data_IF_844329033205
#
_entry.id   IF_844329033205
#
_cell.length_a   1.000
_cell.length_b   1.000
_cell.length_c   1.000
_cell.angle_alpha   90.00
_cell.angle_beta   90.00
_cell.angle_gamma   90.00
#
_symmetry.space_group_name_H-M   'P 1'
#
loop_
_entity.id
_entity.type
_entity.pdbx_description
1 polymer ?
#
# COMPACT_ATOMS: atom_id res chain seq x y z
N UNK A 1 25.44 1.07 -9.72
CA UNK A 1 24.60 -0.44 -10.43
C UNK A 1 23.36 -0.65 -10.14
N UNK A 2 23.24 -1.15 -8.98
CA UNK A 2 22.02 -1.14 -8.42
C UNK A 2 20.99 -0.28 -7.93
N UNK A 3 21.22 0.98 -8.03
CA UNK A 3 20.66 2.12 -7.85
C UNK A 3 20.07 2.92 -8.96
N UNK A 4 21.21 2.93 -10.03
CA UNK A 4 20.98 3.28 -11.06
C UNK A 4 19.79 2.01 -12.22
N UNK A 5 20.19 1.19 -12.07
CA UNK A 5 18.95 -0.13 -12.53
C UNK A 5 17.36 0.06 -11.83
N UNK A 6 17.57 0.51 -10.44
CA UNK A 6 16.36 0.39 -9.61
C UNK A 6 15.30 1.80 -10.32
N UNK A 7 16.41 2.88 -10.52
CA UNK A 7 15.63 4.33 -10.97
C UNK A 7 15.13 3.80 -12.67
N UNK A 8 15.90 3.15 -13.62
CA UNK A 8 15.59 2.57 -14.83
C UNK A 8 13.88 2.19 -14.87
N UNK A 9 14.33 0.69 -13.96
CA UNK A 9 12.94 0.16 -13.50
C UNK A 9 11.60 1.24 -13.00
N UNK A 10 11.81 2.00 -12.22
CA UNK A 10 11.00 2.46 -12.20
C UNK A 10 10.47 3.44 -13.19
N UNK A 11 11.38 4.20 -13.25
CA UNK A 11 11.00 5.39 -14.70
C UNK A 11 9.80 4.32 -15.77
N UNK A 12 10.79 3.48 -16.18
CA UNK A 12 9.79 2.37 -17.13
C UNK A 12 8.39 2.44 -16.02
N UNK A 13 8.14 1.75 -15.44
CA UNK A 13 6.93 1.40 -14.38
C UNK A 13 6.02 2.77 -14.77
N UNK A 14 6.85 3.95 -14.43
CA UNK A 14 5.52 5.06 -14.71
C UNK A 14 5.82 5.47 -16.57
N UNK A 15 6.22 4.73 -17.21
CA UNK A 15 5.69 5.53 -18.29
C UNK A 15 4.90 4.22 -18.98
N UNK A 16 5.17 2.88 -18.97
CA UNK A 16 4.35 1.99 -19.15
C UNK A 16 2.71 1.98 -18.48
N UNK A 17 2.80 2.67 -17.31
CA UNK A 17 1.33 3.35 -16.69
C UNK A 17 0.77 3.92 -17.24
N UNK A 18 1.44 5.53 -17.52
CA UNK A 18 0.82 6.55 -18.11
C UNK A 18 0.56 6.79 -19.30
N UNK A 19 1.20 6.11 -19.85
CA UNK A 19 1.33 6.10 -21.63
C UNK A 19 0.80 5.20 -22.85
N UNK A 20 1.04 2.97 -21.74
CA UNK A 20 -0.01 2.49 -22.00
C UNK A 20 -1.04 1.63 -21.32
N UNK A 21 -0.87 1.44 -20.20
CA UNK A 21 -1.47 0.55 -19.20
C UNK A 21 -2.89 1.76 -18.64
N UNK A 22 -3.22 2.90 -18.83
CA UNK A 22 -4.17 3.96 -18.16
C UNK A 22 -4.82 3.98 -19.23
N UNK A 23 -4.31 4.46 -20.98
CA UNK A 23 -4.61 4.77 -21.67
C UNK A 23 -5.96 3.26 -22.53
N UNK A 24 -5.10 2.31 -22.53
CA UNK A 24 -5.69 0.95 -22.79
C UNK A 24 -6.93 0.64 -22.05
N UNK A 25 -6.92 0.72 -20.61
CA UNK A 25 -7.75 0.82 -19.32
C UNK A 25 -9.05 1.44 -19.82
N UNK A 26 -8.91 3.06 -20.41
CA UNK A 26 -9.85 4.07 -20.30
C UNK A 26 -10.47 3.63 -21.92
N UNK A 27 -9.83 2.91 -22.93
CA UNK A 27 -10.68 2.68 -24.22
C UNK A 27 -11.70 0.83 -24.32
N UNK A 28 -11.62 0.44 -23.12
CA UNK A 28 -12.24 -0.75 -22.50
C UNK A 28 -13.33 0.10 -21.22
N UNK A 29 -13.38 0.94 -21.06
CA UNK A 29 -14.16 2.36 -20.02
C UNK A 29 -13.88 1.89 -18.93
N UNK A 30 -12.59 1.38 -18.37
CA UNK A 30 -11.94 1.99 -17.02
C UNK A 30 -10.86 3.23 -16.94
N UNK A 31 -11.18 4.35 -16.27
CA UNK A 31 -10.84 5.40 -16.50
C UNK A 31 -10.53 5.95 -14.99
N UNK A 32 -9.27 6.26 -14.87
CA UNK A 32 -8.75 7.25 -13.65
C UNK A 32 -8.61 8.73 -13.49
N UNK A 33 -9.31 9.29 -13.18
CA UNK A 33 -9.52 10.30 -13.52
C UNK A 33 -8.52 11.45 -12.69
N UNK A 34 -8.18 12.36 -13.50
CA UNK A 34 -7.30 13.24 -13.22
C UNK A 34 -8.03 14.55 -12.60
N UNK A 35 -7.34 15.30 -11.60
CA UNK A 35 -7.47 16.31 -10.77
C UNK A 35 -8.34 17.34 -11.44
N UNK A 36 -7.77 17.56 -12.82
CA UNK A 36 -7.93 18.43 -13.82
C UNK A 36 -9.63 18.69 -14.69
N UNK A 37 -9.52 16.86 -14.87
CA UNK A 37 -10.75 16.52 -15.64
C UNK A 37 -12.29 15.90 -14.65
N UNK A 38 -11.94 16.33 -13.38
CA UNK A 38 -13.65 16.54 -12.85
C UNK A 38 -14.41 17.23 -13.08
N UNK A 39 -15.61 16.77 -13.61
CA UNK A 39 -16.76 17.44 -13.86
C UNK A 39 -17.02 18.67 -12.54
N UNK A 40 -18.34 19.66 -12.75
CA UNK A 40 -18.62 19.86 -11.48
C UNK A 40 -19.39 19.02 -10.74
N UNK A 41 -20.32 17.78 -11.27
CA UNK A 41 -20.80 17.02 -10.33
C UNK A 41 -19.95 16.02 -9.50
N UNK A 42 -18.74 15.77 -10.42
CA UNK A 42 -18.04 14.86 -9.88
C UNK A 42 -16.80 15.48 -8.80
N UNK A 43 -16.76 16.95 -9.04
CA UNK A 43 -15.61 17.68 -7.84
C UNK A 43 -16.72 17.85 -6.50
N UNK A 44 -18.02 18.11 -6.64
CA UNK A 44 -19.08 18.20 -5.43
C UNK A 44 -18.92 16.78 -4.79
N UNK A 45 -19.02 15.44 -5.28
CA UNK A 45 -19.64 14.45 -4.69
C UNK A 45 -17.64 13.77 -3.90
N UNK A 46 -16.46 14.33 -4.91
CA UNK A 46 -15.43 14.28 -4.16
C UNK A 46 -15.24 14.92 -2.65
N UNK A 47 -15.73 16.24 -3.22
CA UNK A 47 -15.48 17.53 -2.18
C UNK A 47 -16.58 16.46 -0.75
N UNK A 48 -17.85 16.23 -1.15
CA UNK A 48 -18.46 15.45 0.23
C UNK A 48 -17.70 14.52 0.54
N UNK A 49 -17.00 13.55 -0.12
CA UNK A 49 -16.50 12.10 0.14
C UNK A 49 -15.28 12.50 1.28
N UNK A 50 -14.30 13.75 0.90
CA UNK A 50 -13.73 14.17 1.16
C UNK A 50 -13.79 14.91 2.95
N UNK A 51 -14.79 15.30 2.59
CA UNK A 51 -15.16 16.16 4.11
C UNK A 51 -15.84 14.95 5.12
N UNK A 52 -16.28 14.23 4.55
CA UNK A 52 -17.46 13.16 5.64
C UNK A 52 -15.96 11.74 5.90
N UNK A 53 -15.19 11.44 4.97
CA UNK A 53 -14.37 9.91 4.91
C UNK A 53 -13.45 10.48 5.56
N UNK A 54 -12.26 11.47 4.66
CA UNK A 54 -11.07 11.69 4.54
C UNK A 54 -10.85 12.33 5.28
N UNK A 55 -11.03 14.10 5.87
CA UNK A 55 -10.48 14.46 6.69
C UNK A 55 -10.40 14.17 8.37
N UNK A 56 -11.70 13.75 8.66
CA UNK A 56 -12.11 13.03 10.09
C UNK A 56 -10.73 12.30 10.42
N UNK A 57 -10.18 11.56 9.64
CA UNK A 57 -9.19 10.78 9.82
C UNK A 57 -7.77 11.10 9.49
N UNK A 58 -7.60 12.11 8.69
CA UNK A 58 -6.14 13.04 8.86
C UNK A 58 -6.18 13.96 9.64
N UNK A 59 -4.55 13.98 10.20
CA UNK A 59 -3.88 14.71 11.08
C UNK A 59 -3.31 15.30 10.63
N UNK A 60 -3.27 16.51 10.33
CA UNK A 60 -2.00 17.40 10.08
C UNK A 60 -0.90 18.01 11.09
N UNK A 61 0.63 17.94 10.60
CA UNK A 61 1.19 18.20 11.40
C UNK A 61 2.24 19.45 11.38
N UNK A 62 1.84 20.85 11.65
CA UNK A 62 2.68 22.04 11.46
C UNK A 62 4.45 21.58 12.04
N UNK A 63 5.05 21.97 11.07
CA UNK A 63 6.49 21.96 11.39
C UNK A 63 6.73 23.09 11.84
N UNK A 64 7.17 23.29 13.20
CA UNK A 64 8.33 24.29 13.60
C UNK A 64 8.81 23.88 14.79
N UNK A 65 10.11 24.66 15.71
CA UNK A 65 10.66 24.03 16.32
C UNK A 65 10.12 23.11 17.62
N UNK A 66 8.61 23.64 18.02
CA UNK A 66 8.19 22.74 19.29
C UNK A 66 7.71 21.34 18.21
N UNK A 67 6.98 21.58 17.44
CA UNK A 67 6.29 20.69 16.80
C UNK A 67 7.55 19.85 15.59
N UNK A 68 8.85 19.04 15.95
CA UNK A 68 9.38 18.64 14.71
C UNK A 68 8.67 17.49 14.21
N UNK A 69 9.48 17.33 13.03
CA UNK A 69 8.93 16.40 11.61
C UNK A 69 8.34 14.84 12.29
N UNK A 70 6.92 14.86 12.14
CA UNK A 70 6.50 13.31 12.64
C UNK A 70 7.57 12.12 12.24
N UNK A 71 7.41 11.22 12.84
CA UNK A 71 7.55 9.81 12.48
C UNK A 71 6.30 9.25 11.60
N UNK A 72 7.18 9.21 10.16
CA UNK A 72 6.79 8.63 9.28
C UNK A 72 6.60 6.54 9.12
N UNK A 73 5.52 6.08 9.00
CA UNK A 73 5.42 4.92 9.08
C UNK A 73 6.07 4.30 7.52
N UNK A 74 6.86 3.25 7.70
CA UNK A 74 7.45 2.24 6.74
C UNK A 74 6.30 2.38 5.47
N UNK A 75 6.66 2.76 4.13
CA UNK A 75 5.78 2.58 3.17
C UNK A 75 4.34 3.28 3.08
N UNK A 76 4.15 4.44 4.03
CA UNK A 76 3.12 5.11 4.04
C UNK A 76 2.73 6.08 3.05
N UNK A 77 1.77 6.05 2.62
CA UNK A 77 1.67 7.80 1.54
C UNK A 77 1.37 8.86 2.70
N UNK A 78 2.19 9.89 2.63
CA UNK A 78 2.39 11.30 3.22
C UNK A 78 2.39 12.36 2.30
N UNK A 79 1.87 13.47 2.60
CA UNK A 79 1.95 14.58 2.03
C UNK A 79 2.47 15.62 2.85
N UNK A 80 4.08 16.15 2.07
CA UNK A 80 4.68 17.40 2.70
C UNK A 80 4.40 18.84 1.85
N UNK A 81 3.64 19.51 2.55
CA UNK A 81 2.94 20.25 2.32
C UNK A 81 3.23 21.75 2.74
N UNK A 82 3.70 22.93 1.28
CA UNK A 82 4.40 23.85 1.92
C UNK A 82 3.41 25.16 2.30
N UNK A 83 3.71 26.26 2.95
CA UNK A 83 2.71 27.04 3.77
C UNK A 83 3.47 28.17 3.83
N UNK A 84 2.74 29.39 4.12
CA UNK A 84 2.62 30.67 3.89
C UNK A 84 1.43 30.94 4.97
N UNK A 85 2.43 31.93 5.75
CA UNK A 85 1.40 33.02 7.14
C UNK A 85 1.22 32.06 8.32
N UNK A 86 0.42 32.44 8.77
CA UNK A 86 0.51 32.23 10.42
C UNK A 86 -1.14 31.50 10.40
N UNK A 87 -1.34 30.34 11.15
CA UNK A 87 -2.29 29.49 11.67
C UNK A 87 -3.38 30.41 12.48
N UNK A 88 -4.43 29.99 12.75
CA UNK A 88 -5.90 30.13 13.67
C UNK A 88 -4.97 31.06 15.21
N UNK A 89 -4.11 30.32 15.43
CA UNK A 89 -3.29 30.65 16.52
C UNK A 89 -2.48 31.26 16.83
N UNK A 90 -1.77 32.26 15.69
CA UNK A 90 -0.62 32.92 15.68
C UNK A 90 0.68 32.38 15.09
N UNK A 91 0.82 31.08 15.03
CA UNK A 91 1.79 30.21 14.90
C UNK A 91 2.46 30.17 13.38
N UNK A 92 3.19 30.56 13.19
CA UNK A 92 4.17 30.53 11.48
C UNK A 92 4.36 29.06 11.37
N UNK A 93 4.15 28.69 10.19
CA UNK A 93 4.66 27.15 9.77
C UNK A 93 5.23 27.76 8.74
N UNK A 94 6.56 26.54 8.11
CA UNK A 94 6.71 26.79 6.46
C UNK A 94 6.34 25.83 5.92
N UNK A 95 6.51 24.35 6.61
CA UNK A 95 5.92 23.33 6.08
C UNK A 95 4.90 22.60 6.83
N UNK A 96 4.38 21.70 6.32
CA UNK A 96 3.68 20.94 7.32
C UNK A 96 3.52 19.37 6.62
N UNK A 97 3.28 18.21 7.41
CA UNK A 97 3.08 16.63 6.64
C UNK A 97 1.74 16.34 7.09
N UNK A 98 1.40 15.72 6.34
CA UNK A 98 -0.17 15.04 6.19
C UNK A 98 0.15 13.79 5.89
N UNK A 99 -0.22 12.90 6.70
CA UNK A 99 -0.19 11.18 7.21
C UNK A 99 -1.31 10.77 7.03
N UNK A 100 -1.12 9.77 5.35
CA UNK A 100 -2.84 8.85 4.70
C UNK A 100 -2.82 8.01 5.93
N UNK A 101 -3.82 7.41 6.37
CA UNK A 101 -3.61 6.64 7.00
C UNK A 101 -3.84 5.24 6.33
N UNK A 102 -3.40 4.13 6.31
CA UNK A 102 -3.70 2.90 5.81
C UNK A 102 -4.95 2.20 5.67
N UNK A 103 -6.13 2.83 6.60
CA UNK A 103 -7.60 2.47 6.71
C UNK A 103 -8.21 3.11 5.36
N UNK A 104 -7.39 3.97 4.74
CA UNK A 104 -7.89 5.06 3.95
C UNK A 104 -7.99 4.85 2.02
N UNK A 105 -8.57 3.99 1.47
CA UNK A 105 -8.58 3.76 0.16
C UNK A 105 -7.51 4.33 -0.70
N UNK A 106 -6.67 4.44 -0.94
CA UNK A 106 -5.97 4.46 -2.15
C UNK A 106 -6.27 5.27 -3.16
N UNK A 107 -7.01 4.26 -3.92
CA UNK A 107 -7.76 4.46 -4.99
C UNK A 107 -9.61 4.54 -5.04
N UNK A 108 -10.58 5.31 -5.31
CA UNK A 108 -11.80 5.51 -4.70
C UNK A 108 -12.38 5.51 -6.37
N UNK A 109 -13.60 4.43 -6.11
CA UNK A 109 -14.20 4.32 -7.28
C UNK A 109 -15.51 5.62 -6.99
N UNK A 110 -15.37 6.13 -8.14
CA UNK A 110 -16.88 7.18 -8.70
C UNK A 110 -18.43 6.38 -8.16
N UNK A 111 -19.28 6.94 -8.03
CA UNK A 111 -20.66 6.30 -8.23
C UNK A 111 -20.64 6.74 -10.03
N UNK A 112 -20.99 5.39 -10.11
CA UNK A 112 -22.15 5.16 -11.76
C UNK A 112 -22.56 6.42 -12.09
N UNK A 113 -23.36 6.99 -12.11
CA UNK A 113 -24.12 8.01 -12.33
C UNK A 113 -22.84 9.11 -12.86
N UNK A 114 -21.68 9.45 -12.14
CA UNK A 114 -21.11 10.44 -11.92
C UNK A 114 -20.12 10.13 -12.91
N UNK A 115 -19.63 9.03 -13.48
CA UNK A 115 -18.65 8.93 -14.42
C UNK A 115 -19.22 8.89 -15.93
N UNK A 116 -18.27 9.45 -16.76
CA UNK A 116 -17.82 9.28 -18.31
C UNK A 116 -17.79 7.76 -18.77
N UNK A 117 -17.92 6.94 -17.71
CA UNK A 117 -17.24 5.53 -18.52
C UNK A 117 -18.00 4.30 -16.82
N UNK A 118 -18.33 2.85 -17.67
CA UNK A 118 -18.97 2.14 -16.57
C UNK A 118 -18.22 1.72 -15.35
N UNK A 119 -16.55 2.71 -15.05
CA UNK A 119 -15.77 2.47 -14.36
C UNK A 119 -14.88 3.46 -13.76
N UNK A 120 -15.44 4.78 -13.06
CA UNK A 120 -14.84 5.69 -13.32
C UNK A 120 -13.64 5.75 -11.25
N UNK A 121 -12.75 6.06 -11.51
CA UNK A 121 -11.63 5.84 -10.42
C UNK A 121 -10.77 7.42 -10.13
N UNK A 122 -10.45 7.68 -8.83
CA UNK A 122 -9.67 8.76 -8.56
C UNK A 122 -8.86 7.99 -7.51
N UNK A 123 -7.85 9.17 -7.68
CA UNK A 123 -6.61 8.52 -6.74
C UNK A 123 -6.86 9.26 -5.25
N UNK A 124 -6.78 8.76 -4.07
CA UNK A 124 -6.79 9.32 -3.01
C UNK A 124 -5.94 10.79 -2.84
N UNK A 125 -4.37 10.59 -3.25
CA UNK A 125 -3.30 12.15 -3.80
C UNK A 125 -4.18 12.76 -4.39
N UNK A 126 -5.13 12.87 -5.72
CA UNK A 126 -5.81 14.10 -6.05
C UNK A 126 -6.19 14.42 -5.41
N UNK A 127 -7.57 14.03 -4.34
CA UNK A 127 -8.58 14.47 -3.79
C UNK A 127 -7.86 14.85 -2.58
N UNK A 128 -6.40 14.69 -1.80
CA UNK A 128 -5.92 15.59 -1.17
C UNK A 128 -4.99 16.98 -1.67
N UNK A 129 -4.56 16.56 -3.15
CA UNK A 129 -3.93 17.34 -3.33
C UNK A 129 -4.91 18.67 -3.67
N UNK A 130 -6.32 18.54 -4.25
CA UNK A 130 -7.27 19.68 -4.69
C UNK A 130 -7.92 20.28 -2.86
N UNK A 131 -7.89 19.15 -2.03
CA UNK A 131 -8.66 19.95 -0.68
C UNK A 131 -7.61 19.97 0.40
N UNK A 132 -6.50 20.02 0.91
CA UNK A 132 -5.31 19.79 1.66
C UNK A 132 -5.62 21.44 2.03
N UNK A 133 -6.02 22.50 1.32
CA UNK A 133 -6.06 24.02 2.16
C UNK A 133 -6.89 24.19 3.22
N UNK A 134 -8.18 22.85 3.15
CA UNK A 134 -9.13 22.56 4.20
C UNK A 134 -8.09 22.52 5.50
N UNK A 135 -7.20 21.73 5.86
CA UNK A 135 -6.65 21.45 6.96
C UNK A 135 -5.82 22.86 7.46
N UNK A 136 -6.01 23.44 6.94
CA UNK A 136 -5.22 24.67 7.26
C UNK A 136 -5.33 26.01 7.47
N UNK A 137 -6.50 26.19 8.25
CA UNK A 137 -7.31 27.63 7.79
C UNK A 137 -6.59 28.82 8.60
N UNK A 138 -6.57 29.85 8.03
CA UNK A 138 -5.73 30.97 8.38
C UNK A 138 -4.28 31.04 7.60
N UNK A 139 -3.76 29.97 6.93
CA UNK A 139 -3.08 29.62 6.18
C UNK A 139 -2.52 29.12 4.31
N UNK A 140 -1.97 29.65 4.06
CA UNK A 140 -2.14 29.59 2.00
C UNK A 140 -1.05 28.83 1.89
N UNK A 141 -1.71 27.51 1.74
CA UNK A 141 -0.98 26.86 0.61
C UNK A 141 -0.21 26.61 -0.59
N UNK A 142 1.20 26.44 -0.47
CA UNK A 142 1.94 26.69 -1.49
C UNK A 142 2.21 25.53 -2.60
N UNK A 143 2.06 24.90 -2.05
CA UNK A 143 2.46 23.09 -2.56
C UNK A 143 2.04 22.20 -1.69
N UNK A 144 1.61 21.20 -2.38
CA UNK A 144 1.19 20.01 -1.65
C UNK A 144 1.84 18.83 -2.65
N UNK A 145 2.74 17.86 -1.95
CA UNK A 145 3.46 16.67 -2.64
C UNK A 145 3.67 15.20 -2.13
N UNK A 146 2.87 14.37 -2.39
CA UNK A 146 3.11 12.96 -1.69
C UNK A 146 4.23 12.60 -2.03
N UNK A 147 4.78 11.71 -0.94
CA UNK A 147 6.16 11.36 -0.79
C UNK A 147 5.92 10.11 0.03
N UNK A 148 6.71 9.13 0.10
CA UNK A 148 6.85 7.58 0.52
C UNK A 148 8.34 7.40 0.67
N UNK A 149 8.19 6.92 1.96
CA UNK A 149 10.06 6.35 2.76
C UNK A 149 9.97 4.79 2.64
N UNK A 150 10.78 4.28 2.01
CA UNK A 150 11.29 2.89 2.85
C UNK A 150 12.44 3.06 3.17
N UNK A 151 12.39 2.04 4.28
CA UNK A 151 13.24 1.84 5.60
C UNK A 151 13.86 0.68 5.12
N UNK A 152 14.75 0.21 5.70
CA UNK A 152 15.20 -1.29 5.93
C UNK A 152 14.49 -1.70 7.04
N UNK A 153 14.75 -3.24 6.84
CA UNK A 153 14.05 -3.68 7.69
C UNK A 153 14.76 -5.18 8.21
N UNK A 154 16.16 -4.83 8.28
CA UNK A 154 17.28 -5.69 9.04
C UNK A 154 16.42 -5.24 10.93
N UNK A 155 16.23 -6.48 11.36
CA UNK A 155 16.40 -6.86 12.91
C UNK A 155 18.23 -7.25 13.19
N UNK A 156 18.35 -5.54 13.92
CA UNK A 156 19.63 -6.30 14.29
C UNK A 156 19.94 -7.11 15.78
N UNK A 157 19.49 -8.29 15.53
CA UNK A 157 19.75 -9.34 16.91
C UNK A 157 21.08 -9.71 16.81
N UNK A 158 21.55 -9.54 18.12
CA UNK A 158 23.00 -10.15 18.35
C UNK A 158 22.86 -11.27 18.88
N UNK A 159 22.56 -12.59 17.88
CA UNK A 159 22.80 -13.87 18.11
C UNK A 159 23.71 -14.86 19.12
N UNK A 160 24.76 -13.72 19.35
CA UNK A 160 25.97 -14.38 20.55
C UNK A 160 25.47 -14.26 21.92
N UNK A 161 24.86 -13.11 22.37
CA UNK A 161 24.33 -12.66 23.43
C UNK A 161 23.06 -12.87 24.08
N UNK A 162 22.21 -14.01 23.38
CA UNK A 162 20.83 -14.10 23.66
C UNK A 162 20.51 -15.60 23.78
N UNK A 163 20.01 -15.89 24.79
CA UNK A 163 19.38 -17.10 25.22
C UNK A 163 18.01 -17.61 24.66
N UNK A 164 17.20 -16.50 24.55
CA UNK A 164 15.85 -16.69 24.17
C UNK A 164 15.79 -15.49 22.56
N UNK A 165 15.99 -15.79 22.11
CA UNK A 165 15.94 -15.38 20.72
C UNK A 165 14.78 -14.60 20.57
N UNK A 166 13.77 -15.82 20.52
CA UNK A 166 11.98 -15.31 20.30
C UNK A 166 11.62 -14.04 20.72
N UNK A 167 11.54 -13.58 22.51
CA UNK A 167 11.57 -12.62 23.25
C UNK A 167 11.63 -11.56 22.63
N UNK A 168 13.07 -11.77 22.25
CA UNK A 168 13.79 -10.65 21.47
C UNK A 168 13.25 -9.86 20.21
N UNK A 169 13.16 -11.04 19.44
CA UNK A 169 12.63 -10.86 18.14
C UNK A 169 11.06 -9.98 18.37
N UNK A 170 10.32 -10.93 19.58
CA UNK A 170 9.24 -10.19 19.90
C UNK A 170 9.25 -8.54 20.23
N UNK A 171 10.70 -8.53 21.17
CA UNK A 171 10.59 -6.79 21.46
C UNK A 171 10.90 -5.65 20.08
N UNK A 172 11.38 -6.11 18.95
CA UNK A 172 12.11 -5.55 18.28
C UNK A 172 10.85 -5.65 17.15
N UNK A 173 10.63 -6.49 16.96
CA UNK A 173 9.58 -6.41 15.76
C UNK A 173 8.51 -4.78 15.31
N UNK A 174 7.54 -4.34 16.65
CA UNK A 174 7.55 -3.27 16.28
C UNK A 174 8.44 -1.89 16.33
N UNK A 175 9.73 -1.71 16.39
CA UNK A 175 10.53 -1.27 15.83
C UNK A 175 11.23 -1.63 14.41
N UNK A 176 10.73 -2.55 13.59
CA UNK A 176 11.09 -2.39 12.23
C UNK A 176 10.04 -1.58 11.71
N UNK A 177 9.46 -0.95 12.06
CA UNK A 177 8.83 0.50 10.77
C UNK A 177 9.39 1.56 11.31
N UNK A 178 10.47 1.25 12.05
CA UNK A 178 11.52 2.30 11.83
C UNK A 178 12.73 2.24 11.99
N UNK A 179 13.22 1.65 10.99
CA UNK A 179 14.50 1.31 10.38
C UNK A 179 15.12 2.24 9.70
N UNK A 180 16.67 2.49 9.38
CA UNK A 180 16.83 3.39 8.29
C UNK A 180 16.22 3.98 7.18
N UNK A 181 15.93 4.73 6.81
CA UNK A 181 15.55 5.40 5.51
C UNK A 181 16.96 4.96 4.36
N UNK A 182 15.57 4.38 3.30
CA UNK A 182 16.92 3.95 1.97
C UNK A 182 16.44 4.07 0.52
N UNK A 183 15.35 4.56 0.44
CA UNK A 183 14.50 5.44 -0.57
C UNK A 183 13.20 6.58 -0.24
N UNK A 184 13.87 7.45 -1.16
CA UNK A 184 12.64 8.22 -0.91
C UNK A 184 12.14 8.71 -2.10
N UNK A 185 10.61 8.17 -2.30
CA UNK A 185 10.02 8.64 -3.46
C UNK A 185 8.84 9.88 -3.63
N UNK A 186 9.11 10.74 -4.23
CA UNK A 186 8.48 11.91 -4.26
C UNK A 186 7.83 12.05 -5.55
N UNK A 187 6.78 12.92 -5.73
CA UNK A 187 5.92 13.54 -6.77
C UNK A 187 6.65 13.99 -7.62
N UNK A 188 6.81 13.85 -8.87
CA UNK A 188 7.46 14.47 -10.24
C UNK A 188 7.67 16.09 -9.98
N UNK A 189 6.79 16.66 -9.47
CA UNK A 189 6.11 17.99 -9.86
C UNK A 189 6.58 18.73 -8.24
N UNK A 190 7.37 17.97 -6.99
CA UNK A 190 8.05 18.13 -6.06
C UNK A 190 9.14 19.24 -6.09
N UNK A 191 9.11 20.46 -5.12
CA UNK A 191 9.46 21.99 -5.18
C UNK A 191 11.22 20.65 -5.22
N UNK A 192 12.09 21.71 -5.54
CA UNK A 192 13.55 21.23 -4.87
C UNK A 192 13.83 21.33 -3.17
N UNK A 193 13.02 22.88 -2.67
CA UNK A 193 13.71 22.97 -1.68
C UNK A 193 12.80 22.19 -0.56
N UNK A 194 11.62 21.88 -1.09
CA UNK A 194 11.08 20.21 0.00
C UNK A 194 12.08 18.89 -0.17
N UNK A 195 12.48 19.05 -1.61
CA UNK A 195 12.96 17.63 -2.07
C UNK A 195 14.38 17.64 -0.67
N UNK A 196 15.35 18.73 -0.99
CA UNK A 196 16.19 18.72 -0.09
C UNK A 196 15.95 19.05 1.65
N UNK A 197 14.83 19.04 1.89
CA UNK A 197 14.23 19.15 3.09
C UNK A 197 13.75 17.41 3.48
N UNK A 198 13.67 17.40 2.84
CA UNK A 198 12.94 15.62 2.84
C UNK A 198 13.57 14.98 2.96
N UNK A 199 14.78 15.05 1.87
CA UNK A 199 16.03 14.57 1.86
C UNK A 199 17.28 14.28 3.00
N UNK A 200 17.49 15.53 3.46
CA UNK A 200 17.88 16.27 4.54
C UNK A 200 17.53 15.86 5.87
N UNK A 201 15.93 15.04 5.97
CA UNK A 201 15.16 14.73 7.34
C UNK A 201 15.53 13.21 7.39
N UNK A 202 15.27 12.62 6.15
CA UNK A 202 15.57 11.49 6.34
C UNK A 202 16.84 10.62 6.18
N UNK A 203 18.07 11.78 6.38
CA UNK A 203 19.60 11.16 5.89
C UNK A 203 20.11 10.72 4.80
N UNK A 204 19.09 11.19 3.67
CA UNK A 204 19.16 10.21 2.16
C UNK A 204 20.23 11.04 1.38
N UNK A 205 20.55 10.67 0.63
CA UNK A 205 21.53 11.34 -0.55
C UNK A 205 20.13 11.21 -2.06
N UNK A 206 21.07 12.22 -3.49
CA UNK A 206 20.10 12.47 -4.33
C UNK A 206 19.90 10.36 -5.46
N UNK A 207 20.96 10.01 -5.44
CA UNK A 207 20.91 8.39 -5.40
C UNK A 207 19.96 7.90 -4.69
N UNK A 208 18.75 7.77 -3.81
CA UNK A 208 18.32 7.38 -2.98
C UNK A 208 17.02 8.50 -3.21
N UNK A 209 16.68 9.19 -4.09
CA UNK A 209 15.83 9.90 -4.02
C UNK A 209 14.83 9.24 -5.87
N UNK A 210 13.82 9.02 -5.65
CA UNK A 210 12.97 8.28 -7.05
C UNK A 210 11.67 10.11 -7.08
N UNK A 211 11.66 10.40 -8.48
CA UNK A 211 10.60 11.65 -8.49
C UNK A 211 10.12 10.59 -9.45
N UNK A 212 8.78 10.73 -9.11
CA UNK A 212 7.52 9.72 -9.81
C UNK A 212 6.25 10.64 -10.24
N UNK A 213 5.95 10.02 -11.79
CA UNK A 213 5.35 10.61 -12.65
C UNK A 213 3.64 10.62 -12.62
N UNK A 214 3.31 9.77 -11.32
CA UNK A 214 2.31 9.52 -10.80
C UNK A 214 1.94 9.41 -9.37
N UNK A 215 1.10 8.66 -8.95
CA UNK A 215 0.79 8.52 -7.30
C UNK A 215 2.18 7.61 -6.73
N UNK A 216 2.61 7.78 -5.54
CA UNK A 216 3.70 7.12 -5.27
C UNK A 216 3.06 5.41 -4.58
N UNK A 217 3.99 4.47 -4.68
CA UNK A 217 3.32 2.99 -4.42
C UNK A 217 2.15 2.59 -5.49
N UNK A 218 2.50 2.32 -6.62
CA UNK A 218 1.89 1.69 -7.93
C UNK A 218 1.41 0.47 -7.32
N UNK A 219 1.51 -0.41 -6.17
CA UNK A 219 1.33 -1.52 -6.04
C UNK A 219 -0.52 -1.78 -5.57
N UNK A 220 -0.55 -0.10 -4.74
CA UNK A 220 -2.39 0.08 -4.19
C UNK A 220 -3.13 -0.10 -5.27
N UNK A 221 -2.39 0.11 -6.75
CA UNK A 221 -3.91 -0.08 -7.72
C UNK A 221 -3.65 -2.09 -8.04
N UNK A 222 -3.01 -2.73 -7.52
CA UNK A 222 -3.29 -4.29 -7.48
C UNK A 222 -4.83 -4.44 -6.96
N UNK A 223 -5.79 -4.11 -6.17
CA UNK A 223 -6.99 -4.30 -5.59
C UNK A 223 -8.03 -3.72 -6.98
N UNK A 224 -7.60 -2.92 -7.82
CA UNK A 224 -8.82 -2.38 -8.81
C UNK A 224 -8.93 -3.54 -9.46
N UNK A 225 -8.60 -4.58 -10.09
CA UNK A 225 -9.01 -5.47 -10.55
C UNK A 225 -10.05 -6.50 -9.99
N UNK A 226 -10.32 -6.34 -8.24
CA UNK A 226 -11.47 -6.69 -8.37
C UNK A 226 -12.50 -6.34 -7.87
N UNK A 227 -12.61 -4.84 -7.77
CA UNK A 227 -13.80 -3.94 -8.65
C UNK A 227 -14.63 -3.74 -9.40
N UNK A 228 -13.77 -4.61 -11.29
CA UNK A 228 -14.06 -4.23 -12.25
C UNK A 228 -14.66 -5.33 -12.91
N UNK A 229 -15.75 -5.80 -13.15
CA UNK A 229 -16.82 -6.42 -13.90
C UNK A 229 -16.53 -6.89 -15.01
N UNK A 230 -15.18 -7.14 -15.44
CA UNK A 230 -15.13 -6.96 -16.60
C UNK A 230 -14.07 -8.48 -17.13
N UNK A 231 -14.42 -9.64 -16.97
CA UNK A 231 -13.97 -10.99 -16.77
C UNK A 231 -13.16 -11.00 -18.07
N UNK A 232 -13.19 -10.27 -19.13
CA UNK A 232 -12.69 -10.91 -20.69
C UNK A 232 -11.27 -10.30 -20.56
N UNK A 233 -10.98 -9.10 -19.46
CA UNK A 233 -9.83 -8.57 -19.23
C UNK A 233 -9.00 -8.94 -17.66
N UNK A 234 -9.48 -10.25 -17.52
CA UNK A 234 -8.72 -11.15 -16.47
C UNK A 234 -8.10 -12.59 -16.69
N UNK A 235 -7.58 -12.96 -16.09
CA UNK A 235 -6.93 -14.63 -16.01
C UNK A 235 -7.86 -14.74 -16.13
N UNK A 236 -8.19 -16.01 -16.59
CA UNK A 236 -9.45 -17.40 -16.76
C UNK A 236 -9.36 -18.09 -14.89
N UNK A 237 -10.09 -17.95 -13.97
CA UNK A 237 -10.44 -18.53 -12.74
C UNK A 237 -9.79 -19.72 -12.96
N UNK A 238 -8.58 -20.16 -12.37
CA UNK A 238 -8.53 -21.61 -12.06
C UNK A 238 -9.11 -22.34 -11.10
N UNK A 239 -9.17 -23.51 -11.16
CA UNK A 239 -10.12 -24.19 -10.04
C UNK A 239 -8.85 -25.46 -10.09
N UNK A 240 -8.66 -25.16 -8.89
CA UNK A 240 -7.46 -26.56 -8.52
C UNK A 240 -8.30 -27.77 -8.32
N UNK A 241 -7.75 -28.94 -8.78
CA UNK A 241 -8.45 -30.49 -8.90
C UNK A 241 -8.04 -31.46 -7.40
N UNK A 242 -8.35 -32.22 -7.04
CA UNK A 242 -8.15 -32.76 -6.70
C UNK A 242 -7.80 -34.04 -7.02
N UNK A 243 -6.41 -34.67 -6.24
CA UNK A 243 -5.83 -35.73 -7.03
C UNK A 243 -6.82 -37.16 -7.25
N UNK A 244 -6.76 -38.15 -7.99
CA UNK A 244 -7.66 -39.24 -7.70
C UNK A 244 -7.87 -40.27 -6.89
N UNK A 245 -6.13 -40.26 -5.88
CA UNK A 245 -6.82 -40.88 -5.20
C UNK A 245 -7.22 -40.44 -3.82
N UNK A 246 -7.67 -39.32 -3.56
CA UNK A 246 -8.27 -38.42 -2.72
C UNK A 246 -9.77 -38.59 -2.95
N UNK A 247 -10.02 -38.09 -4.75
CA UNK A 247 -11.49 -38.50 -4.77
C UNK A 247 -12.75 -39.51 -4.24
N UNK A 248 -11.69 -40.60 -3.89
CA UNK A 248 -12.65 -41.95 -3.96
C UNK A 248 -12.23 -42.38 -2.15
N UNK A 249 -11.85 -41.83 -1.43
CA UNK A 249 -11.87 -41.98 -0.31
C UNK A 249 -12.43 -40.96 0.78
N UNK A 250 -13.36 -41.23 1.52
CA UNK A 250 -13.93 -40.41 2.87
C UNK A 250 -12.55 -40.16 4.01
N UNK A 251 -11.63 -41.50 4.20
CA UNK A 251 -11.03 -41.43 5.06
C UNK A 251 -9.70 -40.92 4.47
N UNK A 252 -8.85 -39.81 4.71
CA UNK A 252 -7.25 -39.70 4.54
C UNK A 252 -6.43 -40.72 4.93
N UNK A 253 -6.15 -40.85 6.07
CA UNK A 253 -5.79 -41.77 6.48
C UNK A 253 -5.12 -43.30 5.85
N UNK A 254 -6.50 -44.05 5.54
CA UNK A 254 -6.50 -44.94 4.55
C UNK A 254 -5.96 -44.73 2.91
N UNK A 255 -6.37 -43.88 2.61
CA UNK A 255 -5.88 -43.00 1.21
C UNK A 255 -4.44 -43.56 1.13
N UNK A 256 -3.85 -42.53 2.63
CA UNK A 256 -2.38 -42.27 2.60
C UNK A 256 -1.84 -43.93 2.90
N UNK A 257 -2.61 -44.90 3.64
CA UNK A 257 -2.09 -46.04 4.10
C UNK A 257 -1.87 -46.92 2.63
N UNK A 258 -2.59 -46.88 1.38
CA UNK A 258 -2.48 -47.31 0.46
C UNK A 258 -1.49 -46.88 -0.62
N UNK A 259 -0.84 -46.01 0.06
CA UNK A 259 0.38 -45.22 -0.98
C UNK A 259 0.98 -43.67 -0.64
N UNK A 260 1.91 -43.18 -1.15
CA UNK A 260 1.88 -41.78 -1.25
C UNK A 260 1.33 -41.19 -1.44
N UNK A 261 0.92 -39.54 -1.37
CA UNK A 261 0.42 -38.57 -2.00
C UNK A 261 0.99 -37.63 -2.03
N UNK A 262 1.26 -37.11 -3.32
CA UNK A 262 1.57 -36.18 -3.82
C UNK A 262 1.14 -34.98 -4.24
N UNK A 263 0.55 -33.75 -3.46
CA UNK A 263 0.03 -32.71 -3.73
C UNK A 263 1.14 -31.42 -4.69
N UNK A 264 0.87 -30.54 -5.52
CA UNK A 264 1.54 -29.89 -6.39
C UNK A 264 0.58 -28.72 -6.81
N UNK A 265 0.78 -27.58 -5.37
CA UNK A 265 0.09 -26.32 -5.85
C UNK A 265 0.31 -25.65 -6.72
N UNK A 266 -0.15 -24.47 -7.54
CA UNK A 266 -1.53 -24.33 -7.00
C UNK A 266 -2.66 -25.37 -7.57
N UNK A 267 -2.06 -25.83 -8.73
CA UNK A 267 -3.01 -26.93 -9.61
C UNK A 267 -3.84 -27.94 -8.91
N UNK A 268 -3.37 -28.38 -7.27
CA UNK A 268 -3.67 -29.41 -6.76
C UNK A 268 -4.59 -28.52 -5.20
N UNK A 269 -5.56 -28.93 -5.09
CA UNK A 269 -6.54 -27.94 -3.57
C UNK A 269 -5.26 -28.45 -2.28
N UNK A 270 -5.63 -27.31 -1.74
CA UNK A 270 -5.03 -27.21 -0.11
C UNK A 270 -6.21 -27.97 0.83
N UNK A 271 -7.19 -28.30 0.05
CA UNK A 271 -8.07 -28.54 1.01
C UNK A 271 -8.33 -30.05 2.41
N UNK A 272 -7.34 -31.03 1.36
CA UNK A 272 -6.94 -32.21 2.03
C UNK A 272 -5.89 -31.99 2.88
N UNK A 273 -5.01 -31.01 3.35
CA UNK A 273 -4.67 -30.76 4.04
C UNK A 273 -5.18 -30.25 5.29
N UNK A 274 -6.17 -29.80 5.34
CA UNK A 274 -7.24 -29.32 6.37
C UNK A 274 -7.90 -30.29 6.54
N UNK A 275 -8.63 -30.84 5.43
CA UNK A 275 -9.46 -31.94 5.98
C UNK A 275 -8.96 -33.57 7.03
N UNK A 276 -7.64 -33.50 6.89
CA UNK A 276 -6.48 -33.88 7.26
C UNK A 276 -6.34 -34.16 8.91
N UNK A 277 -6.05 -32.64 8.84
CA UNK A 277 -5.66 -31.85 10.29
C UNK A 277 -7.44 -32.23 10.91
N UNK A 278 -8.40 -31.77 10.60
CA UNK A 278 -9.57 -32.14 10.95
C UNK A 278 -9.92 -33.46 11.56
N UNK A 279 -9.63 -34.21 10.65
CA UNK A 279 -10.14 -36.04 11.23
C UNK A 279 -9.19 -36.25 11.92
N UNK A 280 -7.47 -35.87 11.77
CA UNK A 280 -6.62 -35.96 12.86
C UNK A 280 -7.13 -34.95 14.64
N UNK A 281 -7.79 -34.21 14.48
CA UNK A 281 -8.11 -33.74 15.57
C UNK A 281 -9.51 -34.13 16.51
N UNK A 282 -10.37 -35.08 15.66
CA UNK A 282 -11.35 -36.04 15.84
C UNK A 282 -11.33 -37.40 16.33
N UNK A 283 -10.47 -38.08 15.30
CA UNK A 283 -9.81 -39.56 15.58
C UNK A 283 -9.37 -39.85 16.87
N UNK A 284 -9.92 -40.79 17.95
CA UNK A 284 -9.46 -41.18 18.84
C UNK A 284 -8.51 -42.07 18.84
N UNK A 285 -8.25 -42.44 17.70
CA UNK A 285 -6.95 -43.50 17.28
C UNK A 285 -5.38 -42.34 17.45
N UNK A 286 -5.46 -40.79 17.01
CA UNK A 286 -4.32 -39.95 16.89
C UNK A 286 -4.00 -39.50 18.36
N UNK A 287 -3.30 -40.33 18.49
CA UNK A 287 -1.74 -40.18 19.77
C UNK A 287 -1.73 -38.17 19.79
N UNK A 288 -0.90 -37.82 18.81
CA UNK A 288 -0.41 -36.88 18.98
C UNK A 288 -0.42 -36.22 17.42
N UNK A 289 -0.22 -34.91 17.09
CA UNK A 289 -0.03 -34.16 15.86
C UNK A 289 1.21 -32.90 16.18
N UNK A 290 1.86 -33.12 15.31
CA UNK A 290 2.90 -32.64 15.36
C UNK A 290 3.10 -31.57 14.10
N UNK A 291 3.27 -30.31 14.17
CA UNK A 291 3.48 -29.50 12.83
C UNK A 291 4.56 -28.07 13.28
N UNK A 292 4.95 -27.82 11.66
CA UNK A 292 5.99 -26.41 12.03
C UNK A 292 5.49 -25.42 11.37
N UNK A 293 4.99 -24.39 12.44
CA UNK A 293 4.30 -23.07 11.79
C UNK A 293 5.58 -22.25 11.54
N UNK A 294 5.41 -21.62 10.39
CA UNK A 294 6.60 -20.54 10.00
C UNK A 294 6.01 -19.07 9.94
N UNK A 295 4.91 -18.95 9.43
CA UNK A 295 4.11 -17.79 9.82
C UNK A 295 2.55 -17.40 10.72
N UNK A 296 2.84 -17.18 11.96
CA UNK A 296 1.88 -16.74 12.83
C UNK A 296 1.18 -15.99 12.13
N UNK A 297 -0.38 -15.54 11.70
CA UNK A 297 -0.85 -14.31 11.08
C UNK A 297 -0.73 -13.11 12.28
#
# INVERSE_FOLDING_TARGET
>A
LVSDETHALVKEQYALLNDEILPLLASEGIRFLKRGDWSPAQREWISAFFFREVMPVITPIGLDPSHPFPRVLNKSLNFAVELEGRDAFGRSSDAAIVQAPRVLPRVIQLPRELGDSEYCFVFLSSILHEFVHELFAGMKVLGCYQFRVTRNSNLFVDEEAVKNLRTKIQGELPQRHFGDAVRLEVANNCSEAMTEFLLGHFNLTERDLYRVAGPVNLVRLMQVPDWVMRDNLKFQPFKPGTPKALQKSSNLFEAIRGGDILLHHPYQSFNPIIELLDQSATDPQVVAIKMTVYRTG
#
